data_IF_032808114579
#
_entry.id   IF_032808114579
#
_cell.length_a   1.000
_cell.length_b   1.000
_cell.length_c   1.000
_cell.angle_alpha   90.00
_cell.angle_beta   90.00
_cell.angle_gamma   90.00
#
_symmetry.space_group_name_H-M   'P 1'
#
loop_
_entity.id
_entity.type
_entity.pdbx_description
1 polymer ?
#
# COMPACT_ATOMS: atom_id res chain seq x y z
N UNK A 1 -21.77 18.75 -52.97
CA UNK A 1 -21.54 20.28 -52.61
C UNK A 1 -22.58 20.37 -51.27
N UNK A 2 -21.99 20.87 -49.94
CA UNK A 2 -20.54 21.65 -49.63
C UNK A 2 -20.01 20.56 -48.47
N UNK A 3 -18.81 20.36 -48.79
CA UNK A 3 -17.73 20.29 -47.53
C UNK A 3 -17.97 21.88 -46.66
N UNK A 4 -17.93 20.62 -45.30
CA UNK A 4 -16.65 21.62 -44.35
C UNK A 4 -16.24 20.79 -43.45
N UNK A 5 -15.41 20.44 -43.30
CA UNK A 5 -14.10 19.39 -41.96
C UNK A 5 -14.29 20.70 -41.10
N UNK A 6 -13.76 19.47 -39.72
CA UNK A 6 -12.87 20.54 -38.66
C UNK A 6 -13.87 21.17 -37.67
N UNK A 7 -14.28 20.75 -36.46
CA UNK A 7 -12.82 20.72 -35.00
C UNK A 7 -13.07 19.06 -34.42
N UNK A 8 -12.00 18.63 -34.14
CA UNK A 8 -11.26 18.24 -33.18
C UNK A 8 -11.30 19.26 -32.03
N UNK A 9 -12.02 19.55 -30.76
CA UNK A 9 -11.92 19.84 -29.72
C UNK A 9 -11.41 18.41 -28.90
N UNK A 10 -10.18 17.80 -29.06
CA UNK A 10 -9.29 18.32 -27.99
C UNK A 10 -9.18 19.05 -26.68
N UNK A 11 -10.47 18.36 -26.14
CA UNK A 11 -10.59 19.11 -24.97
C UNK A 11 -9.40 17.54 -24.45
N UNK A 12 -8.24 18.09 -24.17
CA UNK A 12 -7.13 17.94 -23.26
C UNK A 12 -7.40 18.47 -22.63
N UNK A 13 -8.11 18.71 -21.50
CA UNK A 13 -8.39 18.55 -20.11
C UNK A 13 -7.27 17.88 -19.56
N UNK A 14 -6.16 18.93 -19.40
CA UNK A 14 -4.86 18.47 -19.28
C UNK A 14 -5.05 17.59 -17.86
N UNK A 15 -4.49 16.48 -18.41
CA UNK A 15 -4.04 15.79 -17.39
C UNK A 15 -3.19 16.41 -16.79
N UNK A 16 -3.51 17.28 -15.29
CA UNK A 16 -2.77 17.33 -14.16
C UNK A 16 -1.97 16.07 -14.09
N UNK A 17 -1.42 15.84 -14.50
CA UNK A 17 -0.32 14.83 -14.44
C UNK A 17 0.51 15.16 -13.44
N UNK A 18 0.34 15.08 -12.25
CA UNK A 18 0.69 15.71 -10.92
C UNK A 18 1.95 14.88 -10.83
N UNK A 19 2.90 15.60 -11.57
CA UNK A 19 4.21 15.01 -11.49
C UNK A 19 4.78 15.14 -10.40
N UNK A 20 5.28 13.13 -9.74
CA UNK A 20 5.88 12.84 -8.73
C UNK A 20 4.73 11.87 -8.30
N UNK A 21 3.39 11.46 -8.30
CA UNK A 21 2.59 11.13 -8.26
C UNK A 21 2.54 10.38 -8.93
N UNK A 22 1.72 8.75 -7.70
CA UNK A 22 1.52 7.55 -8.63
C UNK A 22 -0.12 7.40 -9.18
N UNK A 23 -0.16 6.33 -10.21
CA UNK A 23 -1.50 5.63 -10.53
C UNK A 23 -2.40 5.86 -9.46
N UNK A 24 -3.78 5.99 -9.61
CA UNK A 24 -4.90 5.91 -8.63
C UNK A 24 -4.80 4.23 -8.17
N UNK A 25 -4.78 3.37 -9.39
CA UNK A 25 -4.70 2.43 -9.27
C UNK A 25 -3.15 1.38 -8.61
N UNK A 26 -2.69 2.03 -8.43
CA UNK A 26 -1.01 1.74 -7.65
C UNK A 26 -1.40 2.21 -6.25
N UNK A 27 -1.67 3.22 -6.05
CA UNK A 27 -2.11 4.02 -4.80
C UNK A 27 -3.07 2.73 -3.69
N UNK A 28 -4.16 2.34 -4.57
CA UNK A 28 -5.01 1.49 -3.88
C UNK A 28 -4.17 -0.06 -3.68
N UNK A 29 -3.36 -0.25 -4.51
CA UNK A 29 -2.52 -1.56 -4.43
C UNK A 29 -1.60 -1.62 -3.24
N UNK A 30 -0.83 -0.19 -3.23
CA UNK A 30 0.00 -0.44 -1.89
C UNK A 30 -1.21 -0.26 -0.53
N UNK A 31 -1.86 0.24 -0.78
CA UNK A 31 -2.98 0.94 0.79
C UNK A 31 -3.30 -0.69 1.27
N UNK A 32 -3.78 -1.41 0.18
CA UNK A 32 -3.93 -3.03 -0.02
C UNK A 32 -2.81 -4.22 0.56
N UNK A 33 -2.04 -3.35 0.11
CA UNK A 33 -0.52 -4.52 0.78
C UNK A 33 -0.56 -3.82 2.26
N UNK A 34 -0.26 -2.69 2.71
CA UNK A 34 0.08 -2.40 3.85
C UNK A 34 -1.20 -3.14 4.78
N UNK A 35 -2.34 -2.85 4.75
CA UNK A 35 -3.68 -3.77 5.12
C UNK A 35 -2.53 -5.44 5.28
N UNK A 36 -2.51 -6.01 3.95
CA UNK A 36 -2.54 -7.99 4.55
C UNK A 36 -1.51 -7.85 5.27
N UNK A 37 -0.17 -6.67 5.25
CA UNK A 37 1.59 -7.09 6.21
C UNK A 37 0.67 -6.76 7.29
N UNK A 38 -0.14 -5.99 7.76
CA UNK A 38 -0.26 -5.82 9.25
C UNK A 38 -1.28 -6.99 9.94
N UNK A 39 -2.02 -7.21 8.88
CA UNK A 39 -2.96 -8.37 9.10
C UNK A 39 -1.86 -9.35 9.49
N UNK A 40 -1.16 -10.00 8.57
CA UNK A 40 -0.51 -11.19 8.96
C UNK A 40 0.92 -10.47 10.08
N UNK A 41 1.28 -10.05 10.46
CA UNK A 41 1.85 -9.15 11.56
C UNK A 41 1.14 -9.59 12.80
N UNK A 42 -0.13 -9.26 13.02
CA UNK A 42 -1.26 -9.43 14.15
C UNK A 42 -1.22 -11.02 13.81
N UNK A 43 -1.57 -11.64 13.21
CA UNK A 43 -1.36 -13.49 13.20
C UNK A 43 -0.54 -13.86 14.13
N UNK A 44 0.51 -13.32 13.59
CA UNK A 44 1.85 -14.05 14.03
C UNK A 44 1.94 -13.75 15.10
N UNK A 45 2.05 -12.54 15.91
CA UNK A 45 2.06 -12.56 17.36
C UNK A 45 1.17 -13.41 18.40
N UNK A 46 -0.56 -13.75 17.78
CA UNK A 46 -1.37 -14.54 18.23
C UNK A 46 -0.33 -16.00 18.62
N UNK A 47 0.33 -16.54 17.43
CA UNK A 47 0.91 -17.63 17.49
C UNK A 47 2.09 -17.61 18.30
N UNK A 48 2.68 -16.52 18.60
CA UNK A 48 4.12 -16.45 19.36
C UNK A 48 3.38 -16.30 20.84
N UNK A 49 1.78 -15.81 20.95
CA UNK A 49 2.23 -15.70 22.47
C UNK A 49 1.95 -17.19 22.62
N UNK A 50 0.73 -18.10 22.17
CA UNK A 50 0.65 -19.37 22.15
C UNK A 50 1.80 -20.35 22.22
N UNK A 51 2.52 -20.36 21.48
CA UNK A 51 4.13 -20.72 21.74
C UNK A 51 4.98 -20.37 22.90
N UNK A 52 4.43 -18.94 23.69
CA UNK A 52 5.32 -18.79 24.79
C UNK A 52 4.45 -19.84 25.80
N UNK A 53 3.12 -19.49 25.80
CA UNK A 53 2.22 -19.67 27.17
C UNK A 53 2.76 -21.73 27.11
N UNK A 54 2.69 -21.87 26.13
CA UNK A 54 3.29 -23.71 25.79
C UNK A 54 4.98 -23.79 25.98
N UNK A 55 5.58 -23.13 26.28
CA UNK A 55 7.32 -23.07 26.87
C UNK A 55 8.20 -23.43 25.65
N UNK A 56 7.33 -22.63 24.43
CA UNK A 56 8.76 -22.67 23.25
C UNK A 56 9.09 -21.60 22.95
N UNK A 57 10.00 -21.15 23.41
CA UNK A 57 10.86 -19.59 24.01
C UNK A 57 11.45 -19.64 22.21
N UNK A 58 11.78 -20.03 21.73
CA UNK A 58 12.89 -19.63 20.57
C UNK A 58 11.64 -19.67 19.57
N UNK A 59 10.89 -20.43 19.28
CA UNK A 59 9.70 -20.27 18.19
C UNK A 59 8.81 -19.07 18.68
N UNK A 60 7.75 -18.68 19.96
CA UNK A 60 7.83 -17.48 19.85
C UNK A 60 8.32 -15.95 19.34
N UNK A 61 9.96 -16.35 20.15
CA UNK A 61 10.66 -15.59 19.70
C UNK A 61 10.87 -14.97 17.88
N UNK A 62 11.24 -16.24 16.92
CA UNK A 62 11.39 -16.48 15.58
C UNK A 62 9.98 -15.63 14.86
N UNK A 63 8.75 -15.83 15.68
CA UNK A 63 7.33 -15.58 15.57
C UNK A 63 7.00 -14.35 15.47
N UNK A 64 7.50 -13.37 16.43
CA UNK A 64 8.01 -12.30 16.97
C UNK A 64 8.32 -11.71 15.99
N UNK A 65 9.80 -11.66 15.72
CA UNK A 65 10.89 -11.33 14.79
C UNK A 65 10.09 -11.04 13.44
N UNK A 66 9.05 -11.97 12.75
CA UNK A 66 8.39 -11.59 11.56
C UNK A 66 7.34 -11.30 11.55
N UNK A 67 6.78 -11.41 12.76
CA UNK A 67 5.85 -9.70 13.26
C UNK A 67 6.36 -8.71 12.91
N UNK A 68 7.17 -8.50 13.10
CA UNK A 68 7.91 -6.98 13.63
C UNK A 68 8.35 -6.92 11.90
N UNK A 69 8.77 -7.49 10.86
CA UNK A 69 9.12 -7.33 10.36
C UNK A 69 8.20 -6.89 9.43
N UNK A 70 6.95 -8.02 9.41
CA UNK A 70 5.40 -7.79 8.68
C UNK A 70 4.68 -6.29 8.82
N UNK A 71 5.37 -5.93 9.83
CA UNK A 71 4.74 -4.49 10.75
C UNK A 71 5.66 -3.18 10.11
N UNK A 72 6.86 -3.54 9.78
CA UNK A 72 7.81 -2.52 9.42
C UNK A 72 7.34 -2.47 7.82
N UNK A 73 7.14 -3.85 6.64
CA UNK A 73 6.24 -3.55 5.75
C UNK A 73 5.44 -3.05 5.24
N UNK A 74 4.27 -3.07 6.64
CA UNK A 74 2.80 -2.46 6.29
C UNK A 74 3.49 -1.20 6.35
N UNK A 75 4.02 -0.51 7.31
CA UNK A 75 4.44 1.08 8.12
C UNK A 75 5.09 1.27 6.42
N UNK A 76 6.51 0.77 5.84
CA UNK A 76 6.81 1.32 4.57
C UNK A 76 5.61 1.74 3.25
N UNK A 77 4.71 0.55 3.32
CA UNK A 77 3.79 0.56 2.37
C UNK A 77 2.75 1.97 2.40
N UNK A 78 2.68 2.41 4.13
CA UNK A 78 1.46 3.43 4.52
C UNK A 78 2.75 4.61 4.17
N UNK A 79 3.56 4.64 4.75
CA UNK A 79 4.21 5.93 3.99
C UNK A 79 4.85 6.36 3.03
N UNK A 80 4.83 5.18 2.12
CA UNK A 80 4.49 5.31 0.41
C UNK A 80 3.53 6.32 -0.34
N UNK A 81 2.48 5.45 0.30
CA UNK A 81 0.83 5.99 0.06
C UNK A 81 0.94 7.36 0.20
N UNK A 82 1.19 7.79 1.57
CA UNK A 82 1.51 9.41 2.05
C UNK A 82 2.29 10.47 1.32
N UNK A 83 3.38 9.92 0.78
CA UNK A 83 4.23 10.14 0.16
C UNK A 83 4.10 10.54 -1.43
N UNK A 84 3.46 9.70 -2.57
CA UNK A 84 3.14 9.19 -3.68
C UNK A 84 1.70 9.74 -3.89
N UNK A 85 0.97 9.15 -3.05
CA UNK A 85 -0.35 9.23 -3.33
C UNK A 85 -1.53 9.93 -2.98
N UNK A 86 -1.43 10.62 -1.58
CA UNK A 86 -2.28 12.25 -1.01
C UNK A 86 -1.87 12.94 -1.81
N UNK A 87 -2.80 13.49 -2.54
CA UNK A 87 -3.08 14.56 -2.85
C UNK A 87 -3.40 15.73 -1.72
N UNK A 88 -2.02 16.73 -1.41
CA UNK A 88 -2.14 17.69 -0.43
C UNK A 88 -3.92 18.85 -1.22
N UNK A 89 -4.18 19.18 -0.57
CA UNK A 89 -4.91 20.40 -1.15
C UNK A 89 -4.87 21.62 -0.15
#
# INVERSE_FOLDING_TARGET
MKNLVIILLTGVLGSCTSLGYWKIEDCKKISEASGVFLYYSGELLKKADEAEKNGKVEEAKKLTEEAYFLSELAENHAINFNTYCKVNN
#
